data_IF_165439960569
#
_entry.id   IF_165439960569
#
_cell.length_a   1.000
_cell.length_b   1.000
_cell.length_c   1.000
_cell.angle_alpha   90.00
_cell.angle_beta   90.00
_cell.angle_gamma   90.00
#
_symmetry.space_group_name_H-M   'P 1'
#
loop_
_entity.id
_entity.type
_entity.pdbx_description
1 polymer ?
#
# COMPACT_ATOMS: atom_id res chain seq x y z
N UNK A 1 -19.55 11.43 -73.23
CA UNK A 1 -20.09 11.36 -71.68
C UNK A 1 -20.05 10.39 -71.12
N UNK A 2 -19.17 10.00 -70.64
CA UNK A 2 -19.06 8.50 -69.38
C UNK A 2 -17.64 8.36 -69.12
N UNK A 3 -17.28 9.06 -68.04
CA UNK A 3 -15.69 9.19 -66.95
C UNK A 3 -16.55 9.91 -65.50
N UNK A 4 -17.73 9.44 -65.02
CA UNK A 4 -18.05 9.44 -63.51
C UNK A 4 -18.22 8.31 -62.50
N UNK A 5 -18.18 7.11 -63.27
CA UNK A 5 -18.66 6.08 -62.68
C UNK A 5 -17.55 5.14 -61.71
N UNK A 6 -16.48 5.13 -62.57
CA UNK A 6 -15.21 4.50 -62.52
C UNK A 6 -14.39 4.92 -61.11
N UNK A 7 -14.75 6.56 -60.60
CA UNK A 7 -13.78 7.33 -59.83
C UNK A 7 -14.59 7.27 -58.31
N UNK A 8 -15.77 7.46 -58.20
CA UNK A 8 -16.34 6.91 -57.01
C UNK A 8 -16.62 5.95 -56.39
N UNK A 9 -15.96 5.03 -57.80
CA UNK A 9 -16.00 3.26 -56.96
C UNK A 9 -14.99 2.96 -56.21
N UNK A 10 -13.82 3.89 -56.36
CA UNK A 10 -12.22 3.86 -55.84
C UNK A 10 -12.27 4.74 -54.84
N UNK A 11 -13.40 5.64 -55.00
CA UNK A 11 -12.99 6.59 -54.11
C UNK A 11 -14.38 5.50 -52.50
N UNK A 12 -14.95 5.21 -52.71
CA UNK A 12 -15.89 4.47 -51.91
C UNK A 12 -14.69 3.46 -51.09
N UNK A 13 -14.08 2.65 -51.80
CA UNK A 13 -13.16 1.68 -51.63
C UNK A 13 -11.91 1.97 -50.81
N UNK A 14 -11.38 3.55 -50.88
CA UNK A 14 -10.26 3.59 -50.02
C UNK A 14 -10.74 4.31 -49.07
N UNK A 15 -11.78 4.79 -48.67
CA UNK A 15 -13.11 4.76 -47.59
C UNK A 15 -13.16 4.04 -46.39
N UNK A 16 -13.31 2.84 -47.17
CA UNK A 16 -13.68 1.44 -46.31
C UNK A 16 -12.40 0.99 -45.92
N UNK A 17 -11.08 1.03 -46.62
CA UNK A 17 -9.80 0.85 -45.81
C UNK A 17 -9.34 1.61 -45.01
N UNK A 18 -9.66 2.84 -44.85
CA UNK A 18 -9.29 3.43 -43.47
C UNK A 18 -10.20 3.74 -42.15
N UNK A 19 -11.30 3.03 -42.26
CA UNK A 19 -12.28 2.37 -41.51
C UNK A 19 -11.85 0.97 -40.89
N UNK A 20 -10.27 -0.16 -41.49
CA UNK A 20 -10.93 -1.25 -41.13
C UNK A 20 -9.43 -0.86 -40.89
N UNK A 21 -8.69 0.07 -40.11
CA UNK A 21 -7.64 -0.06 -38.79
C UNK A 21 -8.66 -0.49 -37.46
N UNK A 22 -9.17 -1.56 -37.44
CA UNK A 22 -9.23 -2.22 -35.96
C UNK A 22 -7.51 -2.40 -35.43
N UNK A 23 -7.59 -1.55 -34.45
CA UNK A 23 -6.00 -2.12 -33.83
C UNK A 23 -6.19 -3.32 -32.94
N UNK A 24 -6.79 -4.33 -33.23
CA UNK A 24 -6.17 -5.45 -32.40
C UNK A 24 -4.90 -5.51 -32.05
N UNK A 25 -4.21 -4.81 -31.06
CA UNK A 25 -3.17 -5.25 -30.16
C UNK A 25 -3.58 -5.47 -29.62
N UNK A 26 -3.60 -7.32 -29.45
CA UNK A 26 -3.33 -8.19 -28.52
C UNK A 26 -1.91 -7.67 -28.06
N UNK A 27 -1.73 -6.83 -27.44
CA UNK A 27 -1.06 -6.78 -25.73
C UNK A 27 -1.28 -8.20 -25.29
N UNK A 28 -0.24 -9.52 -25.63
CA UNK A 28 -0.28 -10.48 -24.61
C UNK A 28 0.72 -9.81 -23.44
N UNK A 29 0.04 -9.45 -22.60
CA UNK A 29 0.76 -8.82 -20.88
C UNK A 29 1.14 -10.09 -20.86
N UNK A 30 2.82 -9.71 -20.81
CA UNK A 30 3.44 -10.53 -20.43
C UNK A 30 2.88 -11.36 -19.01
N UNK A 31 3.32 -13.29 -19.14
CA UNK A 31 2.45 -13.82 -17.90
C UNK A 31 3.57 -13.34 -16.67
N UNK A 32 3.01 -12.46 -15.80
CA UNK A 32 3.82 -12.11 -14.57
C UNK A 32 3.69 -13.33 -13.62
N UNK A 33 5.03 -13.66 -12.88
CA UNK A 33 5.15 -14.19 -12.49
C UNK A 33 5.11 -13.72 -10.45
N UNK A 34 4.39 -12.60 -10.14
CA UNK A 34 3.48 -12.22 -9.52
C UNK A 34 2.20 -12.26 -9.14
N UNK A 35 1.58 -13.09 -8.53
CA UNK A 35 0.27 -13.64 -8.12
C UNK A 35 -0.22 -12.71 -6.94
N UNK A 36 -1.05 -11.57 -7.18
CA UNK A 36 -1.60 -10.63 -5.92
C UNK A 36 -3.00 -11.86 -5.13
N UNK A 37 -3.46 -12.32 -6.07
CA UNK A 37 -4.76 -13.03 -5.61
C UNK A 37 -5.03 -13.14 -3.92
N UNK A 38 -4.04 -13.97 -3.75
CA UNK A 38 -4.31 -14.18 -2.45
C UNK A 38 -3.92 -12.96 -1.08
N UNK A 39 -3.01 -11.93 -1.37
CA UNK A 39 -2.87 -10.78 -0.84
C UNK A 39 -3.98 -9.88 -0.66
N UNK A 40 -4.81 -9.59 -2.11
CA UNK A 40 -5.63 -9.11 -2.23
C UNK A 40 -6.84 -9.50 -1.25
N UNK A 41 -6.93 -11.09 -1.38
CA UNK A 41 -8.07 -11.49 -0.55
C UNK A 41 -8.50 -11.08 0.87
N UNK A 42 -6.64 -11.25 1.10
CA UNK A 42 -6.64 -10.54 2.56
C UNK A 42 -6.76 -9.14 2.74
N UNK A 43 -6.94 -8.30 1.41
CA UNK A 43 -7.42 -7.05 2.14
C UNK A 43 -8.64 -6.22 2.05
N UNK A 44 -8.76 -5.56 2.99
CA UNK A 44 -10.00 -4.94 3.28
C UNK A 44 -10.06 -3.67 3.64
N UNK A 45 -11.07 -2.76 2.80
CA UNK A 45 -11.34 -1.11 3.19
C UNK A 45 -12.10 -1.31 3.89
N UNK A 46 -11.94 -0.39 4.88
CA UNK A 46 -12.35 0.23 6.56
C UNK A 46 -12.32 1.56 6.35
N UNK A 47 -13.16 1.75 7.68
CA UNK A 47 -12.99 3.59 8.29
C UNK A 47 -12.61 3.28 9.40
N UNK A 48 -11.25 4.34 9.37
CA UNK A 48 -10.20 4.05 10.77
C UNK A 48 -10.01 5.88 11.14
N UNK A 49 -10.18 6.03 12.52
CA UNK A 49 -10.43 7.11 12.82
C UNK A 49 -11.10 8.58 11.73
N UNK A 50 -12.49 7.88 11.50
CA UNK A 50 -12.75 8.40 10.18
C UNK A 50 -12.59 8.83 9.03
N UNK A 51 -11.35 8.35 8.91
CA UNK A 51 -10.93 8.27 7.61
C UNK A 51 -10.93 6.89 6.71
N UNK A 52 -11.00 7.05 5.24
CA UNK A 52 -10.80 5.83 4.43
C UNK A 52 -9.39 4.71 4.59
N UNK A 53 -9.61 3.63 4.76
CA UNK A 53 -8.33 3.21 4.87
C UNK A 53 -8.32 2.01 4.76
N UNK A 54 -7.36 1.21 4.46
CA UNK A 54 -7.42 -0.20 4.85
C UNK A 54 -6.61 -1.14 5.29
N UNK A 55 -6.77 -2.35 5.36
CA UNK A 55 -5.74 -3.23 6.32
C UNK A 55 -5.82 -4.77 5.61
N UNK A 56 -4.85 -5.55 6.16
CA UNK A 56 -4.15 -6.76 5.28
C UNK A 56 -4.94 -7.75 6.65
N UNK A 57 -5.71 -8.86 6.86
CA UNK A 57 -5.72 -10.03 7.45
C UNK A 57 -4.42 -10.53 8.28
N UNK A 58 -3.94 -10.61 8.84
CA UNK A 58 -3.11 -11.78 9.42
C UNK A 58 -3.39 -13.08 9.30
N UNK A 59 -4.39 -13.73 9.19
CA UNK A 59 -4.38 -14.84 8.85
C UNK A 59 -5.63 -15.40 8.32
N UNK A 60 -5.49 -16.57 7.62
CA UNK A 60 -6.57 -16.88 6.96
C UNK A 60 -6.14 -18.37 6.19
N UNK A 61 -7.10 -19.07 7.30
CA UNK A 61 -7.31 -21.16 7.30
C UNK A 61 -7.75 -22.05 6.03
N UNK A 62 -6.59 -22.88 5.28
CA UNK A 62 -6.84 -23.37 4.72
C UNK A 62 -8.12 -24.38 4.27
N UNK A 63 -8.84 -24.96 4.16
CA UNK A 63 -9.33 -25.02 2.71
C UNK A 63 -9.81 -23.37 1.97
N UNK A 64 -10.55 -22.99 2.49
CA UNK A 64 -11.36 -21.80 2.21
C UNK A 64 -10.80 -20.78 2.25
N UNK A 65 -9.65 -20.33 3.28
CA UNK A 65 -8.77 -19.49 3.39
C UNK A 65 -10.12 -18.36 4.04
N UNK A 66 -10.65 -18.51 4.91
CA UNK A 66 -11.68 -17.54 5.41
C UNK A 66 -10.51 -17.08 7.03
N UNK A 67 -10.84 -15.70 6.66
CA UNK A 67 -9.87 -15.05 8.08
C UNK A 67 -10.17 -15.80 9.31
N UNK A 68 -8.98 -15.09 9.93
CA UNK A 68 -9.46 -16.07 11.56
C UNK A 68 -8.62 -15.09 12.39
N UNK A 69 -8.97 -14.57 13.14
CA UNK A 69 -8.35 -13.17 14.03
C UNK A 69 -7.26 -14.29 14.92
N UNK A 70 -6.37 -13.31 15.29
CA UNK A 70 -5.22 -13.61 15.98
C UNK A 70 -5.71 -13.59 17.62
N UNK A 71 -6.03 -14.74 18.34
CA UNK A 71 -6.30 -15.07 19.83
C UNK A 71 -5.65 -13.80 20.90
N UNK A 72 -5.96 -12.34 20.89
CA UNK A 72 -5.23 -11.41 21.82
C UNK A 72 -4.40 -10.76 21.06
N UNK A 73 -4.04 -10.78 19.92
CA UNK A 73 -3.30 -9.65 18.69
C UNK A 73 -4.48 -8.87 18.67
N UNK A 74 -5.45 -9.58 17.84
CA UNK A 74 -6.45 -8.84 16.39
C UNK A 74 -6.35 -9.37 15.38
N UNK A 75 -7.34 -8.35 14.23
CA UNK A 75 -7.30 -8.84 13.09
C UNK A 75 -6.71 -8.60 11.75
N UNK A 76 -5.40 -7.41 12.19
CA UNK A 76 -4.41 -6.75 11.44
C UNK A 76 -3.66 -6.32 12.35
N UNK A 77 -2.31 -6.23 11.27
CA UNK A 77 -1.53 -5.12 12.42
C UNK A 77 -0.54 -4.25 11.42
N UNK A 78 0.44 -3.35 11.46
CA UNK A 78 1.15 -2.19 11.12
C UNK A 78 2.60 -3.23 10.08
N UNK A 79 2.49 -3.95 11.24
CA UNK A 79 3.99 -5.38 10.31
C UNK A 79 3.28 -5.20 8.49
N UNK A 80 2.03 -5.88 9.41
CA UNK A 80 1.56 -7.07 7.25
C UNK A 80 1.35 -5.99 6.66
N UNK A 81 0.58 -4.44 6.76
CA UNK A 81 0.20 -3.34 6.36
C UNK A 81 1.32 -2.87 5.67
N UNK A 82 1.86 -2.53 6.63
CA UNK A 82 3.33 -1.79 5.87
C UNK A 82 3.56 -2.24 5.22
N UNK A 83 4.02 -3.81 5.24
CA UNK A 83 4.31 -5.05 3.84
C UNK A 83 3.95 -4.81 2.86
N UNK A 84 2.53 -4.90 3.22
CA UNK A 84 1.63 -4.88 1.74
C UNK A 84 1.35 -3.19 1.02
N UNK A 85 1.86 -2.31 2.06
CA UNK A 85 1.62 -1.22 1.13
C UNK A 85 3.06 -1.17 0.15
N UNK A 86 4.73 -1.00 0.54
CA UNK A 86 5.44 -1.56 -0.03
C UNK A 86 5.47 -2.00 -1.31
N UNK A 87 4.83 -3.29 -1.21
CA UNK A 87 4.70 -4.44 -2.22
C UNK A 87 3.66 -3.90 -3.83
N UNK A 88 2.42 -3.05 -2.79
CA UNK A 88 1.65 -2.24 -3.91
C UNK A 88 2.54 -1.14 -4.74
N UNK A 89 3.02 -0.08 -3.45
CA UNK A 89 3.76 0.94 -4.22
C UNK A 89 4.36 0.62 -5.06
N UNK A 90 5.30 -0.25 -4.94
CA UNK A 90 6.46 -1.09 -6.45
C UNK A 90 5.73 -1.95 -7.71
N UNK A 91 4.51 -2.72 -6.71
CA UNK A 91 3.38 -3.40 -8.07
C UNK A 91 3.15 -1.98 -9.42
N UNK A 92 2.41 -0.67 -7.98
CA UNK A 92 2.45 0.23 -9.78
C UNK A 92 3.20 1.03 -10.53
N UNK A 93 4.72 0.94 -9.19
CA UNK A 93 6.08 1.67 -9.68
C UNK A 93 6.45 0.43 -11.35
N UNK A 94 6.26 -0.54 -11.49
CA UNK A 94 6.09 -1.44 -11.93
C UNK A 94 5.80 -2.04 -13.62
N UNK A 95 3.83 -2.19 -12.78
CA UNK A 95 2.88 -2.73 -14.05
C UNK A 95 2.15 -1.00 -13.73
N UNK A 96 2.26 0.10 -13.52
CA UNK A 96 1.89 1.21 -13.55
C UNK A 96 0.19 0.87 -13.53
N UNK A 97 -0.38 -0.13 -12.50
CA UNK A 97 -1.62 -0.29 -11.80
C UNK A 97 -2.19 0.46 -10.99
N UNK A 98 -2.98 1.51 -11.27
CA UNK A 98 -3.73 2.53 -10.73
C UNK A 98 -4.66 1.57 -9.68
N UNK A 99 -4.95 0.28 -9.50
CA UNK A 99 -5.67 -0.43 -8.40
C UNK A 99 -4.89 -1.15 -7.46
N UNK A 100 -3.34 -1.17 -7.55
CA UNK A 100 -2.34 -0.83 -6.17
C UNK A 100 -2.00 0.27 -5.89
N UNK A 101 -1.97 1.42 -6.71
CA UNK A 101 -1.46 2.72 -6.03
C UNK A 101 -3.19 3.21 -5.00
N UNK A 102 -4.14 2.85 -5.34
CA UNK A 102 -5.26 3.07 -4.75
C UNK A 102 -5.16 2.10 -3.41
N UNK A 103 -4.69 0.76 -3.48
CA UNK A 103 -4.74 -0.19 -2.38
C UNK A 103 -3.56 0.58 -1.59
N UNK A 104 -1.95 0.65 -1.97
CA UNK A 104 -1.37 1.62 -1.13
C UNK A 104 -1.78 2.50 -0.01
N UNK A 105 -2.51 3.54 -1.08
CA UNK A 105 -2.76 4.51 -0.39
C UNK A 105 -3.63 4.14 0.76
N UNK A 106 -4.32 3.45 0.89
CA UNK A 106 -5.36 3.13 2.09
C UNK A 106 -4.97 2.43 3.24
N UNK A 107 -3.72 1.69 2.09
CA UNK A 107 -2.87 1.02 3.78
C UNK A 107 -1.62 2.04 4.44
N UNK A 108 -1.18 2.46 3.67
CA UNK A 108 -0.50 3.98 3.97
C UNK A 108 -1.69 4.78 5.10
N UNK A 109 -2.59 4.70 4.85
CA UNK A 109 -3.78 5.74 5.70
C UNK A 109 -3.54 5.00 6.91
N UNK A 110 -3.84 4.24 7.22
CA UNK A 110 -3.70 3.10 8.28
C UNK A 110 -2.88 3.00 8.76
N UNK A 111 -1.69 2.89 8.63
CA UNK A 111 -0.03 2.99 9.33
C UNK A 111 -0.27 4.35 9.31
N UNK A 112 -0.52 5.30 9.27
CA UNK A 112 -0.48 6.82 10.17
C UNK A 112 -1.62 6.85 11.13
N UNK A 113 -2.95 6.28 10.95
CA UNK A 113 -3.89 6.61 11.99
C UNK A 113 -3.66 5.36 13.22
N UNK A 114 -2.28 4.62 12.98
CA UNK A 114 -1.84 3.46 14.15
C UNK A 114 -0.74 4.48 14.46
N UNK A 115 0.02 5.70 14.48
CA UNK A 115 1.25 6.23 14.87
C UNK A 115 0.13 7.26 16.22
N UNK A 116 1.31 7.19 17.29
CA UNK A 116 0.91 7.93 18.30
C UNK A 116 1.27 9.10 18.77
N UNK A 117 1.23 9.50 19.70
CA UNK A 117 1.73 11.05 19.76
C UNK A 117 3.15 11.18 19.83
N UNK A 118 3.95 9.97 20.68
CA UNK A 118 5.06 10.00 21.18
C UNK A 118 6.09 9.50 19.33
N UNK A 119 5.51 9.42 18.52
CA UNK A 119 5.94 9.15 16.80
C UNK A 119 6.03 7.81 16.57
N UNK A 120 5.76 6.98 17.74
CA UNK A 120 6.04 5.51 17.02
C UNK A 120 4.33 4.81 16.92
N UNK A 121 4.31 3.66 16.60
CA UNK A 121 3.32 2.92 16.07
C UNK A 121 2.51 2.00 16.86
N UNK A 122 1.27 1.94 17.33
CA UNK A 122 0.78 1.11 17.27
C UNK A 122 0.83 -0.14 16.71
N UNK A 123 0.69 -1.41 17.18
CA UNK A 123 0.71 -2.83 15.97
C UNK A 123 -0.62 -3.37 15.71
N UNK A 124 -1.39 -3.54 16.90
CA UNK A 124 -2.49 -4.41 16.18
C UNK A 124 -3.78 -3.43 16.68
N UNK A 125 -4.80 -3.84 16.11
CA UNK A 125 -6.51 -3.50 15.79
C UNK A 125 -6.81 -4.81 15.86
N UNK A 126 -7.89 -4.31 17.06
CA UNK A 126 -8.80 -5.50 17.41
C UNK A 126 -10.21 -5.65 16.55
N UNK A 127 -11.02 -6.97 15.46
CA UNK A 127 -12.42 -6.45 15.34
C UNK A 127 -12.83 -5.78 14.91
N UNK A 128 -13.60 -5.21 16.37
CA UNK A 128 -13.86 -3.82 16.24
C UNK A 128 -13.41 -2.44 15.58
N UNK A 129 -12.22 -2.37 14.78
CA UNK A 129 -11.05 -1.84 14.42
C UNK A 129 -10.67 -0.90 15.96
N UNK A 130 -10.49 -0.79 17.00
CA UNK A 130 -10.26 -0.15 17.71
C UNK A 130 -8.30 -1.19 18.21
N UNK A 131 -8.04 -0.09 18.53
CA UNK A 131 -6.56 -0.33 18.89
C UNK A 131 -5.76 -0.74 19.63
N UNK A 132 -5.02 -2.14 19.85
CA UNK A 132 -4.69 -2.70 20.65
C UNK A 132 -3.37 -2.13 21.56
N UNK A 133 -3.57 -1.33 22.55
CA UNK A 133 -2.68 -0.51 23.06
C UNK A 133 -2.37 -1.40 23.75
N UNK A 134 -2.54 -2.11 24.67
CA UNK A 134 -2.05 -2.67 26.01
C UNK A 134 -0.81 -4.05 25.72
N UNK A 135 -1.40 -4.73 24.51
CA UNK A 135 -0.25 -5.87 24.43
C UNK A 135 1.26 -5.49 23.92
N UNK A 136 1.92 -6.64 24.64
CA UNK A 136 3.39 -5.76 24.39
C UNK A 136 4.49 -6.09 23.03
N UNK A 137 3.50 -6.47 22.45
CA UNK A 137 4.30 -6.44 20.97
C UNK A 137 3.48 -4.96 20.13
N UNK A 138 2.58 -4.72 20.86
CA UNK A 138 2.25 -3.53 20.46
C UNK A 138 1.45 -1.98 20.96
N UNK A 139 2.50 -1.56 21.94
CA UNK A 139 2.46 -0.42 22.59
C UNK A 139 3.21 0.41 21.58
N UNK A 140 3.01 1.48 21.13
CA UNK A 140 3.72 2.36 21.04
C UNK A 140 4.69 2.85 21.35
N UNK A 141 5.96 1.63 20.55
CA UNK A 141 7.70 1.50 20.97
C UNK A 141 8.50 1.79 19.79
N UNK A 142 9.76 1.87 20.33
CA UNK A 142 10.80 1.75 19.01
C UNK A 142 11.32 0.38 19.16
N UNK A 143 10.35 -0.33 17.88
CA UNK A 143 10.62 -1.41 17.83
C UNK A 143 10.36 -1.76 16.33
N UNK A 144 10.14 -3.44 16.07
CA UNK A 144 10.69 -4.05 14.49
C UNK A 144 9.29 -3.17 13.64
N UNK A 145 8.27 -3.30 14.12
CA UNK A 145 6.81 -3.11 13.25
C UNK A 145 7.05 -1.36 13.22
N UNK A 146 7.45 -0.54 14.15
CA UNK A 146 7.96 1.27 14.23
C UNK A 146 8.48 1.10 12.54
N UNK A 147 9.67 0.46 12.53
CA UNK A 147 10.73 0.27 11.22
C UNK A 147 9.92 0.24 10.21
N UNK A 148 9.18 -0.77 10.19
CA UNK A 148 8.20 -1.77 8.83
C UNK A 148 7.36 -0.28 8.67
N UNK A 149 6.72 0.04 9.60
CA UNK A 149 6.13 1.48 9.24
C UNK A 149 6.55 2.59 8.25
N UNK A 150 8.49 2.97 8.96
CA UNK A 150 8.28 4.41 9.10
C UNK A 150 9.18 4.13 6.80
N UNK A 151 9.78 2.61 7.32
CA UNK A 151 10.02 2.27 5.79
C UNK A 151 8.93 1.97 5.07
N UNK A 152 7.56 1.92 5.07
CA UNK A 152 6.49 2.13 3.92
C UNK A 152 5.95 3.65 4.01
N UNK A 153 6.14 4.38 5.06
CA UNK A 153 5.92 6.01 4.78
C UNK A 153 7.00 6.63 3.88
N UNK A 154 7.91 6.00 3.88
CA UNK A 154 9.18 6.30 3.21
C UNK A 154 9.24 6.31 2.03
N UNK A 155 8.68 5.23 1.32
CA UNK A 155 8.51 4.82 0.43
C UNK A 155 7.55 5.30 -0.29
N UNK A 156 6.05 5.48 0.82
CA UNK A 156 5.34 5.87 -0.11
C UNK A 156 5.29 7.95 -0.54
N UNK A 157 6.05 8.05 0.42
CA UNK A 157 6.48 9.90 0.43
C UNK A 157 7.16 10.06 -0.71
N UNK A 158 7.90 9.11 -1.26
CA UNK A 158 8.66 9.40 -2.90
C UNK A 158 7.95 8.83 -3.84
N UNK A 159 6.91 8.12 -3.95
CA UNK A 159 5.63 7.76 -4.48
C UNK A 159 5.02 9.22 -4.99
N UNK A 160 4.47 9.87 -3.40
CA UNK A 160 3.24 10.13 -3.66
C UNK A 160 3.73 12.04 -3.95
N UNK A 161 5.17 12.47 -3.93
CA UNK A 161 5.36 13.59 -4.05
C UNK A 161 5.16 14.29 -5.76
N UNK A 162 4.76 13.83 -6.40
CA UNK A 162 4.42 14.29 -7.54
C UNK A 162 2.76 13.51 -8.05
N UNK A 163 2.10 12.74 -7.17
CA UNK A 163 0.94 12.07 -7.40
C UNK A 163 0.20 13.35 -6.93
N UNK A 164 0.24 13.21 -5.39
CA UNK A 164 -0.44 13.89 -4.66
C UNK A 164 0.59 14.75 -3.37
N UNK A 165 1.17 15.61 -3.42
CA UNK A 165 1.94 16.37 -2.73
C UNK A 165 1.08 16.69 -1.04
N UNK A 166 0.09 16.68 -1.38
CA UNK A 166 -0.63 17.09 0.00
C UNK A 166 -0.67 15.91 1.29
N UNK A 167 -0.90 14.14 0.71
CA UNK A 167 -0.57 13.18 1.34
C UNK A 167 0.34 12.80 1.59
N UNK A 168 1.58 13.32 0.57
CA UNK A 168 3.33 13.54 0.48
C UNK A 168 4.02 13.76 2.16
N UNK A 169 3.18 15.25 1.97
CA UNK A 169 3.42 15.90 2.98
C UNK A 169 3.04 15.55 4.12
N UNK A 170 2.05 15.05 4.86
CA UNK A 170 1.61 14.00 5.67
C UNK A 170 2.42 13.04 5.90
N UNK A 171 2.90 11.55 5.13
CA UNK A 171 3.59 10.98 5.21
C UNK A 171 4.94 11.20 5.52
N UNK A 172 5.67 12.61 4.94
CA UNK A 172 7.10 13.13 5.59
C UNK A 172 6.49 13.95 6.87
N UNK A 173 5.66 14.03 7.81
CA UNK A 173 5.43 14.69 9.07
C UNK A 173 5.02 13.84 9.93
N UNK A 174 4.62 12.55 9.63
CA UNK A 174 4.40 11.64 10.57
C UNK A 174 5.85 10.83 10.38
N UNK A 175 6.71 10.67 9.26
CA UNK A 175 8.12 10.03 9.40
C UNK A 175 9.08 11.24 10.27
N UNK A 176 8.99 12.29 10.33
CA UNK A 176 9.88 13.19 10.74
C UNK A 176 9.48 13.66 12.45
N UNK A 177 8.26 12.64 13.07
CA UNK A 177 7.87 12.42 14.43
C UNK A 177 9.25 11.03 14.86
N UNK A 178 8.98 10.07 13.76
CA UNK A 178 10.27 9.48 14.61
C UNK A 178 11.10 9.52 14.63
N UNK A 179 12.02 10.55 14.08
CA UNK A 179 13.60 10.65 13.74
C UNK A 179 14.10 11.14 15.02
N UNK A 180 13.51 11.67 16.02
CA UNK A 180 14.43 12.13 17.86
C UNK A 180 14.89 10.78 18.40
N UNK A 181 13.43 9.95 18.25
CA UNK A 181 14.22 8.10 19.03
C UNK A 181 15.46 7.61 18.25
N UNK A 182 15.75 7.81 16.60
CA UNK A 182 16.19 7.44 15.85
C UNK A 182 17.85 7.74 16.49
N UNK A 183 17.67 9.18 16.28
CA UNK A 183 18.51 10.00 16.65
C UNK A 183 19.08 9.43 18.02
N UNK A 184 18.29 9.27 18.82
CA UNK A 184 18.20 8.44 20.32
C UNK A 184 19.13 7.13 20.67
N UNK A 185 18.90 6.84 19.77
CA UNK A 185 19.53 5.04 19.13
C UNK A 185 20.64 5.36 18.37
N UNK A 186 21.18 6.20 17.78
CA UNK A 186 22.04 6.20 17.15
C UNK A 186 23.43 6.90 18.14
N UNK A 187 22.84 7.68 19.26
CA UNK A 187 23.48 8.33 20.22
C UNK A 187 24.52 7.19 21.13
N UNK A 188 23.84 6.13 21.58
CA UNK A 188 23.82 4.98 22.29
C UNK A 188 24.18 4.19 21.55
N UNK A 189 24.34 3.87 20.23
CA UNK A 189 24.68 2.78 19.68
C UNK A 189 26.44 2.74 20.11
N UNK A 190 26.73 0.94 20.17
CA UNK A 190 26.28 -0.15 19.56
C UNK A 190 25.30 -0.69 21.29
N UNK A 191 25.44 0.13 22.28
CA UNK A 191 24.80 0.02 23.60
C UNK A 191 23.43 -0.41 23.49
N UNK A 192 22.62 0.22 22.62
CA UNK A 192 21.42 0.11 22.28
C UNK A 192 21.13 -1.25 21.52
N UNK A 193 21.85 -2.37 21.87
CA UNK A 193 21.54 -3.91 20.97
C UNK A 193 20.64 -4.52 22.11
N UNK A 194 19.97 -4.18 23.15
CA UNK A 194 18.97 -4.64 23.48
C UNK A 194 17.64 -3.32 24.12
N UNK A 195 16.90 -3.36 23.16
CA UNK A 195 15.82 -2.57 23.26
C UNK A 195 15.27 -1.68 24.38
N UNK A 196 14.87 -2.68 25.48
CA UNK A 196 14.56 -2.42 26.53
C UNK A 196 15.17 -1.77 27.64
N UNK A 197 16.35 -1.06 27.29
CA UNK A 197 16.69 -0.53 28.56
C UNK A 197 16.68 1.36 28.08
N UNK A 198 17.07 2.76 27.53
CA UNK A 198 17.25 3.38 26.33
C UNK A 198 15.98 4.03 26.34
N UNK A 199 14.80 4.10 26.40
CA UNK A 199 13.73 4.98 26.00
C UNK A 199 13.04 4.47 26.96
N UNK A 200 12.68 5.71 28.33
CA UNK A 200 11.35 6.06 29.16
C UNK A 200 11.05 7.28 28.68
#
# INVERSE_FOLDING_TARGET
MKIKACSWFILVTLLFMILSECSQSSSETPATLVNTAHLDHLYQEIVLDSLPAALIYIYADHPDYHWVAAEGEGIACVDDVARAAVFYLRHYAYFQEEASLRKARKLLQFVLDMQAENGQFYNFVYEDLSINKTRHNSRARADWWTWRALWALAEGNSVYQTIDPGFARQLSESIEKTLPTIDSLLQHYPEATYYQEFIQ
#
